data_IF_620195775995
#
_entry.id   IF_620195775995
#
_cell.length_a   1.000
_cell.length_b   1.000
_cell.length_c   1.000
_cell.angle_alpha   90.00
_cell.angle_beta   90.00
_cell.angle_gamma   90.00
#
_symmetry.space_group_name_H-M   'P 1'
#
loop_
_entity.id
_entity.type
_entity.pdbx_description
1 polymer ?
#
# COMPACT_ATOMS: atom_id res chain seq x y z
N UNK A 1 4.03 6.12 10.70
CA UNK A 1 5.38 6.37 9.23
C UNK A 1 6.83 5.71 9.36
N UNK A 2 7.41 5.53 10.33
CA UNK A 2 8.46 4.64 10.94
C UNK A 2 8.30 3.51 10.81
N UNK A 3 6.82 2.89 11.19
CA UNK A 3 6.88 1.73 10.78
C UNK A 3 6.27 0.81 9.66
N UNK A 4 5.92 1.88 8.41
CA UNK A 4 5.67 1.54 7.16
C UNK A 4 7.30 0.96 6.34
N UNK A 5 8.44 2.06 7.50
CA UNK A 5 9.62 1.73 6.73
C UNK A 5 10.06 -0.06 7.20
N UNK A 6 9.88 0.03 8.38
CA UNK A 6 10.22 -1.13 8.85
C UNK A 6 9.33 -2.39 8.39
N UNK A 7 7.81 -1.72 8.10
CA UNK A 7 7.56 -3.07 7.51
C UNK A 7 7.86 -3.29 5.95
N UNK A 8 8.62 -2.52 5.27
CA UNK A 8 8.83 -3.02 4.11
C UNK A 8 10.17 -3.60 4.22
N UNK A 9 10.87 -3.28 5.01
CA UNK A 9 12.16 -4.50 5.15
C UNK A 9 11.82 -5.85 5.64
N UNK A 10 10.71 -5.60 6.62
CA UNK A 10 10.18 -7.35 6.68
C UNK A 10 9.43 -7.91 5.83
N UNK A 11 8.63 -7.58 5.05
CA UNK A 11 9.02 -8.28 3.96
C UNK A 11 9.57 -8.15 2.77
N UNK A 12 10.16 -8.10 2.54
CA UNK A 12 11.25 -7.53 1.38
C UNK A 12 9.90 -6.84 0.27
N UNK A 13 9.77 -5.50 0.40
CA UNK A 13 9.10 -4.36 -0.79
C UNK A 13 10.25 -4.15 -1.57
N UNK A 14 10.48 -4.30 -2.46
CA UNK A 14 11.03 -3.45 -3.55
C UNK A 14 11.50 -2.10 -3.57
N UNK A 15 10.26 -1.50 -3.67
CA UNK A 15 10.46 0.30 -2.96
C UNK A 15 9.00 0.67 -2.26
N UNK A 16 9.04 1.50 -1.60
CA UNK A 16 8.03 2.24 -1.13
C UNK A 16 8.02 3.63 -1.72
N UNK A 17 6.83 3.67 -1.93
CA UNK A 17 6.44 5.27 -2.51
C UNK A 17 5.89 5.90 -1.62
N UNK A 18 6.15 7.31 -1.42
CA UNK A 18 5.60 7.93 -0.44
C UNK A 18 4.84 9.52 -1.10
N UNK A 19 3.59 9.33 -1.25
CA UNK A 19 2.62 10.30 -1.89
C UNK A 19 1.97 11.55 -1.14
N UNK A 20 2.51 12.54 -1.49
CA UNK A 20 1.23 13.48 -1.18
C UNK A 20 1.92 14.94 -1.53
N UNK A 21 1.65 15.96 -0.57
CA UNK A 21 2.21 16.98 -1.01
C UNK A 21 2.83 17.88 0.04
N UNK A 22 3.66 16.75 1.24
CA UNK A 22 3.76 17.48 2.29
C UNK A 22 5.25 16.84 1.94
N UNK A 23 6.22 17.14 1.39
CA UNK A 23 7.71 16.37 1.35
C UNK A 23 8.10 16.57 2.38
N UNK A 24 7.96 17.72 3.20
CA UNK A 24 8.74 18.22 4.56
C UNK A 24 8.32 16.83 5.80
N UNK A 25 7.29 16.23 5.54
CA UNK A 25 7.12 15.32 6.98
C UNK A 25 7.15 14.04 6.26
N UNK A 26 7.31 13.52 4.80
CA UNK A 26 8.09 12.62 4.06
C UNK A 26 9.74 12.31 4.45
N UNK A 27 10.23 13.50 4.45
CA UNK A 27 11.81 13.88 5.04
C UNK A 27 11.78 13.48 6.36
N UNK A 28 11.41 14.03 7.19
CA UNK A 28 11.23 13.79 8.76
C UNK A 28 10.59 12.37 9.06
N UNK A 29 9.82 11.57 8.48
CA UNK A 29 9.37 10.23 8.48
C UNK A 29 10.97 9.67 8.21
N UNK A 30 11.15 9.50 6.75
CA UNK A 30 12.75 9.03 6.45
C UNK A 30 13.87 9.00 7.63
N UNK A 31 13.84 10.85 8.19
CA UNK A 31 15.17 10.61 9.07
C UNK A 31 14.48 10.05 10.36
N UNK A 32 13.25 9.47 10.61
CA UNK A 32 12.85 9.07 12.35
C UNK A 32 13.29 7.08 11.94
N UNK A 33 12.98 6.56 10.65
CA UNK A 33 13.51 5.76 10.45
C UNK A 33 14.79 5.21 9.42
N UNK A 34 15.68 5.63 10.01
CA UNK A 34 17.41 6.37 9.44
C UNK A 34 17.99 4.57 9.40
N UNK A 35 17.47 3.82 10.52
CA UNK A 35 17.97 2.84 10.45
C UNK A 35 17.61 1.52 9.12
N UNK A 36 16.33 1.57 8.83
CA UNK A 36 15.65 0.56 7.82
C UNK A 36 15.94 1.65 6.42
N UNK A 37 15.72 3.12 6.87
CA UNK A 37 16.28 3.75 5.88
C UNK A 37 16.63 3.12 4.48
N UNK A 38 17.97 2.76 5.06
CA UNK A 38 19.24 2.49 4.11
C UNK A 38 19.02 1.25 3.96
N UNK A 39 18.18 0.39 3.96
CA UNK A 39 17.66 -1.22 3.34
C UNK A 39 16.79 -0.78 2.28
N UNK A 40 15.81 -0.03 2.89
CA UNK A 40 14.70 0.20 2.19
C UNK A 40 14.37 1.02 1.19
N UNK A 41 14.47 0.79 -0.14
CA UNK A 41 14.58 1.91 -1.38
C UNK A 41 13.20 2.21 -1.20
N UNK A 42 13.12 3.56 -1.46
CA UNK A 42 11.86 4.69 -1.19
C UNK A 42 12.06 5.89 -2.23
N UNK A 43 10.99 6.40 -2.43
CA UNK A 43 10.70 7.43 -3.09
C UNK A 43 9.54 8.12 -2.81
N UNK A 44 9.88 9.57 -2.55
CA UNK A 44 8.81 10.98 -2.22
C UNK A 44 8.32 11.77 -3.52
N UNK A 45 6.88 11.46 -3.71
CA UNK A 45 6.48 12.13 -5.19
C UNK A 45 5.15 13.06 -4.62
N UNK A 46 4.54 14.27 -5.32
CA UNK A 46 3.70 14.61 -5.03
C UNK A 46 2.04 13.88 -5.29
N UNK A 47 1.69 13.01 -6.44
CA UNK A 47 0.92 12.98 -7.24
C UNK A 47 0.91 11.63 -7.08
N UNK A 48 -0.26 10.75 -6.52
CA UNK A 48 -0.58 9.49 -6.17
C UNK A 48 -1.03 8.93 -7.62
N UNK A 49 -1.73 9.55 -8.06
CA UNK A 49 -2.67 9.16 -9.24
C UNK A 49 -1.61 9.27 -10.30
N UNK A 50 -0.28 10.02 -10.38
CA UNK A 50 0.62 10.55 -11.76
C UNK A 50 1.58 8.80 -11.17
N UNK A 51 1.66 8.74 -10.41
CA UNK A 51 2.51 7.12 -9.54
C UNK A 51 2.02 6.32 -9.89
N UNK A 52 0.32 6.23 -10.42
CA UNK A 52 -0.19 4.77 -10.47
C UNK A 52 -0.46 4.58 -12.03
N UNK A 53 -0.29 5.66 -12.60
CA UNK A 53 -1.02 5.95 -13.94
C UNK A 53 0.71 5.25 -14.19
N UNK A 54 1.87 5.92 -13.56
CA UNK A 54 3.71 5.08 -14.35
C UNK A 54 3.33 3.92 -13.93
N UNK A 55 3.00 3.13 -12.82
CA UNK A 55 3.16 1.83 -12.64
C UNK A 55 2.10 0.86 -13.37
N UNK A 56 1.10 1.46 -14.04
CA UNK A 56 0.11 0.44 -15.19
C UNK A 56 1.23 0.56 -16.21
N UNK A 57 1.48 1.51 -16.34
CA UNK A 57 2.35 1.44 -17.77
C UNK A 57 3.71 1.13 -17.84
N UNK A 58 3.92 0.16 -17.03
CA UNK A 58 5.06 -0.23 -16.76
C UNK A 58 4.66 -1.77 -16.37
N UNK A 59 3.19 -2.11 -16.56
CA UNK A 59 2.51 -3.62 -15.85
C UNK A 59 2.26 -4.20 -14.77
N UNK A 60 2.26 -2.93 -14.16
CA UNK A 60 2.01 -3.68 -12.64
C UNK A 60 0.82 -3.82 -12.55
N UNK A 61 0.38 -4.58 -11.83
CA UNK A 61 -0.86 -4.72 -11.47
C UNK A 61 -1.30 -3.96 -10.36
N UNK A 62 -2.02 -2.88 -10.47
CA UNK A 62 -2.55 -1.82 -9.42
C UNK A 62 -4.11 -2.25 -8.04
N UNK A 63 -3.61 -2.68 -6.68
CA UNK A 63 -4.22 -3.66 -6.34
C UNK A 63 -4.19 -2.16 -4.90
N UNK A 64 -5.30 -2.02 -4.51
CA UNK A 64 -6.11 -1.09 -3.55
C UNK A 64 -6.55 -1.71 -2.37
N UNK A 65 -6.21 -1.42 -1.21
CA UNK A 65 -6.35 -1.86 0.06
C UNK A 65 -7.30 -0.87 0.66
N UNK A 66 -8.75 -0.97 -0.08
CA UNK A 66 -10.30 -0.43 0.93
C UNK A 66 -11.11 -0.50 0.90
N UNK A 67 -12.34 -0.86 2.06
CA UNK A 67 -13.24 -1.01 2.09
C UNK A 67 -14.37 -0.67 1.04
N UNK A 68 -15.00 -1.06 0.05
CA UNK A 68 -15.58 -0.65 -0.46
C UNK A 68 -16.89 -1.55 -0.93
N UNK A 69 -17.77 -0.61 -1.80
CA UNK A 69 -18.91 -1.58 -1.92
C UNK A 69 -18.53 -2.97 -2.78
N UNK A 70 -17.53 -2.36 -3.99
CA UNK A 70 -17.19 -3.48 -4.69
C UNK A 70 -15.90 -4.40 -4.34
N UNK A 71 -15.02 -3.77 -3.33
CA UNK A 71 -14.18 -4.86 -2.61
C UNK A 71 -14.66 -6.41 -2.50
N UNK A 72 -13.28 -7.00 -2.45
CA UNK A 72 -13.25 -8.41 -2.50
C UNK A 72 -12.50 -8.83 -0.83
N UNK A 73 -12.92 -9.52 -0.11
CA UNK A 73 -12.22 -10.10 1.08
C UNK A 73 -11.08 -10.66 0.79
N UNK A 74 -9.43 -10.28 1.10
CA UNK A 74 -8.11 -10.92 0.64
C UNK A 74 -8.21 -12.00 0.95
N UNK A 75 -8.92 -12.68 1.98
CA UNK A 75 -8.67 -13.99 2.24
C UNK A 75 -9.24 -15.25 1.04
N UNK A 76 -9.92 -14.54 0.35
CA UNK A 76 -10.92 -15.75 -1.25
C UNK A 76 -9.63 -15.25 -2.04
N UNK A 77 -8.71 -13.82 -1.69
CA UNK A 77 -8.30 -13.44 -3.38
C UNK A 77 -6.69 -14.01 -3.99
N UNK A 78 -6.82 -14.57 -4.97
CA UNK A 78 -5.32 -14.48 -5.60
C UNK A 78 -4.39 -14.03 -6.29
N UNK A 79 -3.21 -14.17 -5.80
CA UNK A 79 -2.88 -12.33 -6.24
C UNK A 79 -1.60 -13.27 -7.38
N UNK A 80 -1.91 -12.60 -8.71
CA UNK A 80 -0.91 -13.55 -9.50
C UNK A 80 0.23 -13.16 -9.60
N UNK A 81 1.19 -14.24 -9.57
CA UNK A 81 2.46 -14.40 -9.53
C UNK A 81 3.51 -14.07 -10.88
N UNK A 82 2.92 -13.74 -11.87
CA UNK A 82 3.89 -13.28 -12.99
C UNK A 82 3.61 -11.88 -12.76
N UNK A 83 2.89 -10.87 -12.30
CA UNK A 83 2.87 -9.68 -12.55
C UNK A 83 3.43 -8.96 -11.60
N UNK A 84 3.78 -8.16 -11.57
CA UNK A 84 4.56 -6.82 -10.61
C UNK A 84 3.17 -6.36 -9.62
N UNK A 85 3.12 -5.96 -8.48
CA UNK A 85 2.32 -5.76 -7.67
C UNK A 85 2.48 -4.55 -6.92
N UNK A 86 1.68 -3.26 -7.04
CA UNK A 86 1.75 -1.97 -6.61
C UNK A 86 0.18 -2.02 -5.70
N UNK A 87 0.95 -2.51 -4.32
CA UNK A 87 -0.15 -2.17 -2.92
C UNK A 87 -0.30 -0.44 -3.06
N UNK A 88 -1.63 -0.20 -2.99
CA UNK A 88 -2.10 0.93 -2.57
C UNK A 88 -2.60 1.23 -1.38
N UNK A 89 -2.24 1.97 -0.25
CA UNK A 89 -2.87 2.19 0.77
C UNK A 89 -3.34 3.49 1.14
N UNK A 90 -4.58 3.78 1.69
CA UNK A 90 -4.97 5.21 2.27
C UNK A 90 -4.24 5.98 3.01
N UNK A 91 -4.67 7.17 3.45
CA UNK A 91 -4.48 8.27 4.32
C UNK A 91 -5.14 7.73 5.43
N UNK A 92 -4.74 7.53 6.67
CA UNK A 92 -5.55 7.31 8.03
C UNK A 92 -6.95 7.84 7.78
N UNK A 93 -6.96 9.53 7.78
CA UNK A 93 -8.35 10.62 7.78
C UNK A 93 -9.22 10.42 6.43
N UNK A 94 -8.06 10.00 4.95
CA UNK A 94 -9.12 10.04 3.99
C UNK A 94 -9.07 8.97 3.36
N UNK A 95 -8.45 7.86 3.60
CA UNK A 95 -8.46 6.61 2.49
C UNK A 95 -7.78 6.93 1.75
N UNK A 96 -8.31 6.34 0.25
CA UNK A 96 -7.71 6.23 -0.50
C UNK A 96 -8.76 6.84 -1.89
N UNK A 97 -8.26 7.96 -2.74
CA UNK A 97 -9.03 8.74 -3.72
C UNK A 97 -9.86 7.69 -4.32
N UNK A 98 -11.45 8.51 -4.98
CA UNK A 98 -11.67 7.58 -5.91
C UNK A 98 -10.77 7.22 -7.47
N UNK A 99 -10.59 8.20 -7.54
CA UNK A 99 -9.65 8.26 -8.88
C UNK A 99 -8.95 7.21 -8.90
N UNK A 100 -8.19 6.82 -7.76
CA UNK A 100 -6.93 6.05 -7.72
C UNK A 100 -8.22 4.25 -7.89
N UNK A 101 -8.79 4.37 -6.60
CA UNK A 101 -9.59 3.38 -6.83
C UNK A 101 -10.32 3.14 -8.30
N UNK A 102 -11.05 3.74 -8.75
CA UNK A 102 -11.38 3.59 -10.21
C UNK A 102 -10.27 2.66 -11.12
N UNK A 103 -9.34 3.12 -10.91
CA UNK A 103 -8.04 3.03 -11.82
C UNK A 103 -7.59 1.93 -11.20
N UNK A 104 -7.81 0.90 -10.19
CA UNK A 104 -7.48 -0.01 -9.45
C UNK A 104 -7.92 -1.09 -10.48
N UNK A 105 -6.71 -2.03 -10.25
CA UNK A 105 -7.21 -3.68 -11.30
C UNK A 105 -8.00 -4.16 -9.88
N UNK A 106 -7.74 -4.31 -8.81
CA UNK A 106 -8.67 -5.31 -7.29
C UNK A 106 -8.84 -4.17 -6.43
N UNK A 107 -10.02 -4.13 -6.04
CA UNK A 107 -10.06 -3.31 -4.28
C UNK A 107 -10.03 -4.48 -3.49
N UNK A 108 -9.09 -4.87 -2.68
CA UNK A 108 -9.59 -5.64 -1.43
C UNK A 108 -9.29 -5.71 -0.32
N UNK A 109 -10.15 -5.90 1.40
CA UNK A 109 -10.10 -5.31 2.18
C UNK A 109 -9.99 -6.74 3.35
N UNK A 110 -9.77 -6.30 4.62
CA UNK A 110 -9.46 -7.30 5.34
C UNK A 110 -11.29 -6.87 6.24
N UNK A 111 -11.73 -8.45 6.15
CA UNK A 111 -12.67 -8.85 6.94
C UNK A 111 -12.72 -8.11 8.70
N UNK A 112 -13.35 -7.46 8.51
CA UNK A 112 -13.98 -6.99 10.17
C UNK A 112 -15.38 -7.37 10.78
N UNK A 113 -15.15 -8.14 12.13
CA UNK A 113 -16.11 -9.00 12.88
C UNK A 113 -16.14 -8.01 13.86
N UNK A 114 -16.11 -7.04 14.90
CA UNK A 114 -16.31 -5.98 15.36
C UNK A 114 -17.65 -5.12 14.91
N UNK A 115 -17.68 -4.01 15.84
CA UNK A 115 -18.21 -3.16 15.70
C UNK A 115 -18.11 -1.61 15.20
N UNK A 116 -16.38 -1.64 15.07
CA UNK A 116 -15.81 -0.42 14.66
C UNK A 116 -15.55 -1.56 12.94
N UNK A 117 -16.18 -0.18 11.92
CA UNK A 117 -15.63 -0.80 10.17
C UNK A 117 -14.54 -0.45 9.94
N UNK A 118 -13.37 0.00 10.56
CA UNK A 118 -11.99 0.56 10.34
C UNK A 118 -10.87 -0.16 11.06
N UNK A 119 -10.21 -0.51 10.50
CA UNK A 119 -8.74 -0.62 11.22
C UNK A 119 -7.57 0.31 11.30
N UNK A 120 -6.65 0.33 11.68
CA UNK A 120 -5.37 0.85 11.64
C UNK A 120 -4.96 0.72 10.11
N UNK A 121 -4.29 1.67 9.32
CA UNK A 121 -3.81 1.36 8.02
C UNK A 121 -2.68 1.10 7.67
N UNK A 122 -1.83 0.99 8.99
CA UNK A 122 -0.58 -0.20 9.22
C UNK A 122 -0.72 -1.46 9.70
N UNK A 123 -1.40 -1.78 10.29
CA UNK A 123 -2.05 -3.06 10.61
C UNK A 123 -2.80 -3.64 9.39
N UNK A 124 -3.95 -3.09 8.85
CA UNK A 124 -4.20 -3.47 7.68
C UNK A 124 -3.08 -4.17 6.49
N UNK A 125 -2.28 -3.36 6.57
CA UNK A 125 -1.30 -3.21 5.47
C UNK A 125 -0.14 -4.76 5.90
N UNK A 126 0.16 -4.58 7.30
CA UNK A 126 0.76 -5.96 7.58
C UNK A 126 0.34 -6.91 7.12
N UNK A 127 -1.30 -7.05 7.73
CA UNK A 127 -1.89 -8.56 7.30
C UNK A 127 -1.92 -8.47 5.51
N UNK A 128 -2.40 -7.38 4.88
CA UNK A 128 -2.41 -8.11 3.16
C UNK A 128 -0.86 -8.01 2.87
N UNK A 129 0.04 -7.49 3.09
CA UNK A 129 1.62 -8.11 2.96
C UNK A 129 1.85 -9.60 3.29
N UNK A 130 1.71 -9.49 4.37
CA UNK A 130 1.79 -10.99 5.18
C UNK A 130 0.72 -12.26 3.75
N UNK A 131 -0.43 -11.63 3.46
CA UNK A 131 -1.17 -12.87 2.87
C UNK A 131 -0.70 -12.84 1.18
N UNK A 132 0.14 -11.73 0.53
CA UNK A 132 0.39 -11.34 -0.90
C UNK A 132 1.91 -12.33 -0.90
N UNK A 133 2.91 -11.72 0.39
CA UNK A 133 4.21 -12.60 0.20
C UNK A 133 3.94 -14.72 0.36
N UNK A 134 3.20 -14.92 1.02
CA UNK A 134 2.76 -15.95 1.21
C UNK A 134 2.28 -16.67 -0.03
N UNK A 135 1.91 -15.81 -0.65
CA UNK A 135 0.96 -16.56 -2.09
C UNK A 135 2.13 -16.28 -3.45
N UNK A 136 2.19 -15.18 -3.12
CA UNK A 136 3.64 -15.16 -4.38
C UNK A 136 5.47 -15.49 -4.31
N UNK A 137 5.26 -15.96 -2.88
CA UNK A 137 6.88 -16.49 -2.51
C UNK A 137 6.72 -18.26 -2.53
#
# INVERSE_FOLDING_TARGET
IGSLFRMADAFGIEKLILCGGDIALGRKTAKTARATEKIVNYDIRESATEVVESLKKQGYQIISLEITTTSKPIHNFKFLKNQPIALIIGDENFGISETILYSSNHIIHIDMYGQNSSMNVVQATNIALYEITKQIL
#
